data_IF_149498808012
#
_entry.id   IF_149498808012
#
_cell.length_a   1.000
_cell.length_b   1.000
_cell.length_c   1.000
_cell.angle_alpha   90.00
_cell.angle_beta   90.00
_cell.angle_gamma   90.00
#
_symmetry.space_group_name_H-M   'P 1'
#
loop_
_entity.id
_entity.type
_entity.pdbx_description
1 polymer ?
#
# COMPACT_ATOMS: atom_id res chain seq x y z
N UNK A 1 14.73 24.50 -16.87
CA UNK A 1 14.85 23.25 -17.73
C UNK A 1 13.32 22.94 -17.12
N UNK A 2 12.87 21.59 -17.90
CA UNK A 2 12.19 21.24 -17.83
C UNK A 2 11.94 20.14 -16.19
N UNK A 3 11.09 19.53 -15.84
CA UNK A 3 11.47 18.03 -15.28
C UNK A 3 12.02 17.31 -15.32
N UNK A 4 12.98 16.89 -14.98
CA UNK A 4 13.92 15.47 -15.70
C UNK A 4 14.10 14.27 -14.52
N UNK A 5 14.32 13.12 -14.77
CA UNK A 5 15.17 11.87 -13.82
C UNK A 5 15.87 11.76 -13.06
N UNK A 6 16.86 12.88 -14.03
CA UNK A 6 18.51 12.83 -13.55
C UNK A 6 18.36 14.23 -14.16
N UNK A 7 18.43 15.69 -12.76
CA UNK A 7 18.46 16.90 -12.97
C UNK A 7 19.49 17.32 -13.46
N UNK A 8 20.77 16.77 -12.57
CA UNK A 8 22.39 17.16 -12.98
C UNK A 8 23.01 15.82 -13.54
N UNK A 9 23.01 15.27 -13.75
CA UNK A 9 23.26 14.03 -14.93
C UNK A 9 23.79 12.64 -13.71
N UNK A 10 23.45 13.30 -12.71
CA UNK A 10 24.23 12.51 -11.77
C UNK A 10 22.93 11.69 -10.55
N UNK A 11 22.01 12.57 -10.00
CA UNK A 11 21.36 12.22 -8.81
C UNK A 11 20.18 12.19 -9.45
N UNK A 12 19.71 10.87 -9.22
CA UNK A 12 17.84 10.84 -9.62
C UNK A 12 17.11 11.44 -9.06
N UNK A 13 16.47 12.02 -9.54
CA UNK A 13 15.07 12.73 -8.68
C UNK A 13 14.19 11.46 -8.12
N UNK A 14 13.19 11.85 -7.62
CA UNK A 14 12.53 10.88 -6.93
C UNK A 14 11.42 10.21 -7.76
N UNK A 15 10.90 10.74 -9.08
CA UNK A 15 10.80 9.71 -10.64
C UNK A 15 12.05 8.79 -10.84
N UNK A 16 13.48 9.62 -10.99
CA UNK A 16 14.27 8.90 -11.27
C UNK A 16 14.66 7.45 -10.72
N UNK A 17 14.04 7.64 -9.07
CA UNK A 17 13.48 6.67 -7.81
C UNK A 17 13.07 5.39 -8.19
N UNK A 18 11.99 5.96 -8.29
CA UNK A 18 10.91 4.88 -8.62
C UNK A 18 11.05 4.21 -9.47
N UNK A 19 11.90 4.39 -11.02
CA UNK A 19 12.10 3.61 -12.38
C UNK A 19 13.24 2.69 -11.36
N UNK A 20 14.11 2.93 -10.98
CA UNK A 20 15.36 2.15 -10.07
C UNK A 20 14.81 1.07 -9.45
N UNK A 21 13.94 1.61 -8.40
CA UNK A 21 13.86 0.95 -7.09
C UNK A 21 12.47 -0.46 -8.10
N UNK A 22 11.98 -0.29 -8.72
CA UNK A 22 10.99 -1.04 -9.62
C UNK A 22 11.69 -2.00 -10.50
N UNK A 23 12.40 -1.79 -10.96
CA UNK A 23 13.99 -2.52 -11.80
C UNK A 23 14.29 -3.36 -10.67
N UNK A 24 15.02 -3.17 -9.70
CA UNK A 24 15.28 -3.51 -8.56
C UNK A 24 14.41 -4.63 -8.04
N UNK A 25 13.20 -3.97 -7.82
CA UNK A 25 12.82 -5.17 -7.02
C UNK A 25 11.96 -6.73 -8.00
N UNK A 26 12.30 -6.02 -9.25
CA UNK A 26 11.74 -6.64 -10.01
C UNK A 26 12.88 -8.44 -10.62
N UNK A 27 14.26 -7.81 -10.36
CA UNK A 27 15.55 -8.30 -10.58
C UNK A 27 15.62 -9.14 -9.49
N UNK A 28 15.26 -8.95 -8.16
CA UNK A 28 15.23 -9.75 -6.98
C UNK A 28 13.65 -10.85 -6.61
N UNK A 29 12.99 -10.84 -7.81
CA UNK A 29 12.02 -11.49 -8.19
C UNK A 29 10.72 -10.97 -7.28
N UNK A 30 10.46 -10.10 -6.76
CA UNK A 30 9.30 -9.56 -6.34
C UNK A 30 7.99 -9.86 -6.57
N UNK A 31 7.33 -10.19 -6.22
CA UNK A 31 5.93 -11.08 -6.78
C UNK A 31 5.36 -9.68 -6.78
N UNK A 32 4.17 -9.78 -8.32
CA UNK A 32 3.66 -8.75 -8.64
C UNK A 32 2.32 -8.27 -7.64
N UNK A 33 1.76 -9.91 -7.62
CA UNK A 33 0.34 -9.56 -6.89
C UNK A 33 0.72 -9.26 -5.01
N UNK A 34 -0.11 -7.95 -4.80
CA UNK A 34 -0.71 -7.86 -3.44
C UNK A 34 -1.42 -9.02 -2.56
N UNK A 35 -2.84 -8.40 -3.20
CA UNK A 35 -3.56 -9.97 -3.02
C UNK A 35 -4.90 -9.12 -4.21
N UNK A 36 -5.35 -10.71 -3.96
CA UNK A 36 -6.49 -10.48 -4.95
C UNK A 36 -7.77 -11.25 -4.44
N UNK A 37 -8.76 -10.79 -4.59
CA UNK A 37 -10.85 -11.30 -4.22
C UNK A 37 -11.66 -11.86 -5.49
N UNK A 38 -12.04 -12.63 -5.96
CA UNK A 38 -12.86 -12.76 -6.83
C UNK A 38 -13.99 -13.48 -6.15
N UNK A 39 -15.21 -12.50 -6.93
CA UNK A 39 -16.58 -13.04 -6.05
C UNK A 39 -17.55 -12.77 -7.35
N UNK A 40 -18.71 -14.03 -7.22
CA UNK A 40 -19.67 -14.06 -8.23
C UNK A 40 -20.92 -13.86 -7.98
N UNK A 41 -21.78 -13.24 -8.82
CA UNK A 41 -23.16 -13.27 -8.08
C UNK A 41 -24.32 -14.27 -8.87
N UNK A 42 -24.31 -15.08 -7.71
CA UNK A 42 -25.24 -16.57 -8.25
C UNK A 42 -26.56 -16.22 -8.64
N UNK A 43 -27.03 -15.43 -7.81
CA UNK A 43 -28.88 -15.45 -7.87
C UNK A 43 -28.88 -13.81 -7.54
N UNK A 44 -29.92 -13.21 -7.73
CA UNK A 44 -30.35 -12.02 -7.18
C UNK A 44 -30.22 -11.57 -5.48
N UNK A 45 -29.43 -10.93 -5.20
CA UNK A 45 -28.87 -10.49 -3.96
C UNK A 45 -27.87 -11.93 -3.11
N UNK A 46 -27.14 -12.96 -3.86
CA UNK A 46 -26.65 -13.71 -3.92
C UNK A 46 -25.17 -13.95 -4.28
N UNK A 47 -23.77 -13.62 -3.34
CA UNK A 47 -22.81 -13.63 -3.65
C UNK A 47 -21.77 -14.66 -3.20
N UNK A 48 -20.71 -14.90 -3.92
CA UNK A 48 -19.94 -16.67 -3.97
C UNK A 48 -18.18 -16.16 -4.10
N UNK A 49 -17.86 -15.92 -2.84
CA UNK A 49 -16.02 -15.99 -2.76
C UNK A 49 -16.18 -16.96 -4.25
N UNK A 50 -15.33 -16.68 -4.84
CA UNK A 50 -14.48 -17.97 -5.70
C UNK A 50 -12.95 -17.79 -5.45
N UNK A 51 -12.39 -16.66 -5.21
CA UNK A 51 -10.71 -16.91 -5.20
C UNK A 51 -10.52 -15.94 -4.07
N UNK A 52 -9.61 -16.04 -3.36
CA UNK A 52 -8.75 -15.08 -2.39
C UNK A 52 -6.95 -15.38 -2.42
N UNK A 53 -6.80 -14.63 -2.82
CA UNK A 53 -4.99 -14.57 -2.98
C UNK A 53 -4.51 -13.96 -2.12
N UNK A 54 -3.58 -14.19 -1.20
CA UNK A 54 -3.37 -12.79 0.01
C UNK A 54 -4.11 -12.16 0.83
N UNK A 55 -5.24 -12.59 1.08
CA UNK A 55 -6.31 -12.16 1.59
C UNK A 55 -7.11 -12.41 2.44
N UNK A 56 -7.32 -12.75 3.59
CA UNK A 56 -8.60 -13.32 4.38
C UNK A 56 -9.93 -12.99 3.99
N UNK A 57 -11.28 -13.62 3.94
CA UNK A 57 -12.62 -12.44 3.84
C UNK A 57 -13.48 -13.23 4.64
N UNK A 58 -14.08 -12.64 5.33
CA UNK A 58 -14.87 -12.79 6.32
C UNK A 58 -16.61 -12.45 5.93
N UNK A 59 -17.50 -12.59 6.65
CA UNK A 59 -19.12 -12.00 6.72
C UNK A 59 -18.84 -10.66 7.52
N UNK A 60 -19.50 -9.55 7.21
CA UNK A 60 -19.56 -8.25 7.80
C UNK A 60 -20.09 -8.31 9.05
N UNK A 61 -19.67 -7.82 10.31
CA UNK A 61 -20.11 -8.36 12.10
C UNK A 61 -19.81 -9.76 12.49
N UNK A 62 -18.91 -10.32 11.93
CA UNK A 62 -18.23 -11.13 12.30
C UNK A 62 -16.45 -11.12 13.07
N UNK A 63 -16.47 -11.53 14.13
CA UNK A 63 -15.40 -11.07 14.69
C UNK A 63 -14.14 -12.03 14.22
N UNK A 64 -13.68 -11.57 13.52
CA UNK A 64 -11.97 -11.70 12.65
C UNK A 64 -11.10 -12.84 13.17
N UNK A 65 -10.88 -12.51 14.04
CA UNK A 65 -9.85 -13.02 15.12
C UNK A 65 -10.47 -14.84 15.60
N UNK A 66 -11.50 -15.10 15.27
CA UNK A 66 -12.19 -16.37 15.12
C UNK A 66 -11.81 -17.42 14.05
N UNK A 67 -11.02 -18.18 14.07
CA UNK A 67 -10.73 -18.93 12.39
C UNK A 67 -11.38 -19.01 11.85
N UNK A 68 -13.39 -19.76 12.32
CA UNK A 68 -14.20 -20.47 12.13
C UNK A 68 -14.97 -19.46 11.54
N UNK A 69 -14.76 -17.66 11.55
CA UNK A 69 -15.25 -16.78 10.82
C UNK A 69 -14.43 -16.50 9.58
N UNK A 70 -13.69 -17.19 8.91
CA UNK A 70 -12.57 -17.18 7.74
C UNK A 70 -13.39 -17.55 6.61
N UNK A 71 -13.49 -17.22 5.74
CA UNK A 71 -14.02 -17.75 4.50
C UNK A 71 -12.95 -18.26 3.75
N UNK A 72 -12.51 -19.12 3.45
CA UNK A 72 -11.35 -19.59 2.60
C UNK A 72 -12.50 -20.75 1.40
N UNK A 73 -12.18 -20.16 0.03
CA UNK A 73 -12.35 -20.64 -1.23
C UNK A 73 -14.17 -20.74 -1.74
N UNK A 74 -14.54 -21.48 -2.00
CA UNK A 74 -15.86 -20.78 -2.64
C UNK A 74 -16.69 -21.51 -1.65
N UNK A 75 -17.66 -20.05 -1.00
CA UNK A 75 -18.10 -20.01 -0.12
C UNK A 75 -19.27 -18.93 -0.01
N UNK A 76 -20.72 -18.93 0.49
CA UNK A 76 -21.22 -17.59 0.28
C UNK A 76 -20.71 -16.41 1.30
N UNK A 77 -20.90 -15.21 0.43
CA UNK A 77 -20.80 -13.86 1.42
C UNK A 77 -21.53 -13.58 1.92
N UNK A 78 -23.44 -13.52 1.33
CA UNK A 78 -24.14 -12.38 1.68
C UNK A 78 -25.51 -13.40 0.77
N UNK A 79 -26.24 -13.73 1.44
CA UNK A 79 -27.48 -14.18 0.98
C UNK A 79 -28.63 -13.09 1.24
N UNK A 80 -29.72 -12.73 0.38
CA UNK A 80 -30.72 -11.69 0.36
C UNK A 80 -30.25 -10.72 0.98
N UNK A 81 -29.43 -10.15 0.46
CA UNK A 81 -28.94 -8.88 0.73
C UNK A 81 -28.65 -7.58 -0.43
N UNK A 82 -29.19 -6.88 -0.78
CA UNK A 82 -29.28 -5.81 -1.61
C UNK A 82 -27.94 -5.04 -2.06
N UNK A 83 -27.25 -5.32 -0.72
CA UNK A 83 -25.69 -5.33 -1.22
C UNK A 83 -24.58 -6.19 -0.76
N UNK A 84 -23.22 -6.47 -1.88
CA UNK A 84 -22.08 -6.76 -1.52
C UNK A 84 -21.57 -6.21 -0.39
N UNK A 85 -21.39 -7.16 0.59
CA UNK A 85 -20.36 -6.44 1.98
C UNK A 85 -19.98 -7.61 2.56
N UNK A 86 -18.65 -7.51 2.70
CA UNK A 86 -17.32 -8.63 3.70
C UNK A 86 -16.50 -7.86 4.36
N UNK A 87 -15.73 -8.32 5.13
CA UNK A 87 -14.40 -7.99 5.90
C UNK A 87 -13.55 -8.39 4.38
N UNK A 88 -12.39 -7.59 4.57
CA UNK A 88 -11.08 -8.06 4.29
C UNK A 88 -10.14 -7.57 5.12
N UNK A 89 -9.48 -8.63 5.12
CA UNK A 89 -7.52 -8.94 5.78
C UNK A 89 -6.60 -8.92 4.73
N UNK A 90 -5.85 -7.77 4.15
CA UNK A 90 -5.04 -8.62 3.46
C UNK A 90 -3.60 -8.64 3.99
N UNK A 91 -2.65 -9.64 3.28
CA UNK A 91 -1.46 -10.11 3.93
C UNK A 91 -0.33 -9.14 3.67
N UNK A 92 -0.58 -7.87 3.15
CA UNK A 92 0.17 -6.64 2.74
C UNK A 92 -0.39 -5.76 2.33
N UNK A 93 -0.10 -4.43 2.27
CA UNK A 93 -0.61 -3.50 1.97
C UNK A 93 -0.08 -3.35 0.45
N UNK A 94 -0.44 -2.48 -0.41
CA UNK A 94 -0.10 -1.57 -1.82
C UNK A 94 0.60 -0.79 -1.70
N UNK A 95 1.60 -1.21 -2.71
CA UNK A 95 3.29 -0.37 -2.55
C UNK A 95 2.89 1.22 -2.71
N UNK A 96 3.22 2.60 -1.86
CA UNK A 96 2.59 3.72 -1.84
C UNK A 96 3.82 4.21 -2.79
N UNK A 97 3.60 5.01 -3.74
CA UNK A 97 3.95 5.84 -4.32
C UNK A 97 4.29 7.42 -3.87
N UNK A 98 5.23 7.80 -3.82
CA UNK A 98 5.47 9.10 -4.08
C UNK A 98 5.38 9.96 -4.53
N UNK A 99 4.10 11.69 -4.06
CA UNK A 99 3.84 12.07 -5.34
C UNK A 99 4.76 13.01 -6.07
N UNK A 100 5.90 12.95 -6.07
CA UNK A 100 6.91 13.94 -7.02
C UNK A 100 7.44 12.83 -7.96
N UNK A 101 6.77 11.63 -8.54
CA UNK A 101 7.18 10.53 -9.58
C UNK A 101 6.39 10.60 -10.70
N UNK A 102 5.74 11.51 -11.00
CA UNK A 102 4.38 11.99 -11.87
C UNK A 102 5.40 11.37 -13.44
N UNK A 103 6.22 11.95 -13.18
CA UNK A 103 7.37 12.00 -14.47
C UNK A 103 7.71 10.83 -14.91
N UNK A 104 8.30 9.75 -14.32
CA UNK A 104 8.13 8.40 -14.35
C UNK A 104 6.77 7.80 -15.12
N UNK A 105 6.02 8.20 -14.19
CA UNK A 105 4.28 7.41 -14.32
C UNK A 105 3.60 7.71 -15.77
N UNK A 106 4.22 8.66 -16.27
CA UNK A 106 4.32 9.56 -18.04
C UNK A 106 4.97 8.59 -19.04
N UNK A 107 6.03 7.73 -18.08
CA UNK A 107 6.94 6.93 -19.59
C UNK A 107 6.02 6.21 -20.04
N UNK A 108 5.75 5.47 -21.48
CA UNK A 108 5.15 4.79 -22.26
C UNK A 108 5.61 3.11 -21.82
N UNK A 109 4.52 2.29 -21.65
CA UNK A 109 4.84 0.82 -20.78
C UNK A 109 5.30 1.06 -19.51
N UNK A 110 5.71 1.78 -18.82
CA UNK A 110 6.12 1.46 -17.21
C UNK A 110 4.79 2.09 -16.28
N UNK A 111 4.31 0.20 -15.55
CA UNK A 111 3.13 0.47 -15.11
C UNK A 111 3.53 -0.29 -13.77
N UNK A 112 4.77 1.00 -12.72
CA UNK A 112 4.87 -0.33 -11.41
C UNK A 112 4.03 -0.81 -10.86
N UNK A 113 3.06 0.11 -10.37
CA UNK A 113 1.55 -0.91 -9.73
C UNK A 113 0.82 -2.12 -10.76
N UNK A 114 0.52 -2.06 -11.57
CA UNK A 114 0.46 -3.87 -12.59
C UNK A 114 1.76 -4.70 -12.32
N UNK A 115 2.77 -3.99 -12.49
CA UNK A 115 3.89 -5.16 -12.57
C UNK A 115 4.67 -5.35 -11.01
N UNK A 116 4.51 -4.62 -10.16
CA UNK A 116 4.91 -4.96 -8.83
C UNK A 116 3.70 -4.40 -7.09
N UNK A 117 2.70 -4.41 -7.77
CA UNK A 117 1.76 -3.63 -7.09
C UNK A 117 0.23 -4.16 -7.30
N UNK A 118 -0.22 -5.08 -7.48
CA UNK A 118 -1.59 -5.80 -7.69
C UNK A 118 -2.56 -5.65 -6.71
N UNK A 119 -3.38 -5.02 -6.59
CA UNK A 119 -4.51 -5.08 -4.78
C UNK A 119 -5.50 -5.26 -6.06
N UNK A 120 -6.51 -6.75 -6.30
CA UNK A 120 -7.42 -6.25 -7.07
C UNK A 120 -8.38 -7.24 -6.48
N UNK A 121 -9.50 -6.56 -7.09
CA UNK A 121 -11.16 -6.82 -6.88
C UNK A 121 -11.52 -7.33 -8.16
N UNK A 122 -12.49 -8.46 -8.30
CA UNK A 122 -12.91 -9.19 -9.43
C UNK A 122 -14.26 -9.18 -8.99
N UNK A 123 -15.50 -8.97 -9.64
CA UNK A 123 -16.50 -9.26 -9.15
C UNK A 123 -17.51 -9.54 -10.39
N UNK A 124 -18.27 -10.62 -10.81
CA UNK A 124 -18.61 -11.00 -11.96
C UNK A 124 -20.09 -11.63 -11.56
N UNK A 125 -20.86 -11.60 -13.13
CA UNK A 125 -22.18 -11.74 -13.41
C UNK A 125 -23.19 -10.96 -12.06
N UNK A 126 -22.62 -9.42 -12.52
CA UNK A 126 -23.39 -8.15 -11.34
C UNK A 126 -24.55 -7.82 -12.31
N UNK A 127 -25.95 -7.78 -11.65
CA UNK A 127 -26.69 -7.38 -12.50
C UNK A 127 -27.13 -5.62 -13.08
N UNK A 128 -26.70 -4.85 -12.36
CA UNK A 128 -26.48 -3.73 -12.58
C UNK A 128 -24.99 -3.48 -13.55
N UNK A 129 -25.64 -1.84 -14.36
CA UNK A 129 -24.54 -1.75 -14.62
C UNK A 129 -23.49 -0.95 -14.34
N UNK A 130 -23.02 0.07 -13.07
CA UNK A 130 -22.54 0.51 -12.19
C UNK A 130 -22.92 0.22 -10.50
N UNK A 131 -21.26 0.06 -9.61
CA UNK A 131 -21.69 0.14 -8.92
C UNK A 131 -20.53 1.28 -7.95
N UNK A 132 -21.13 1.80 -6.70
CA UNK A 132 -19.85 2.38 -6.33
C UNK A 132 -19.15 1.47 -5.32
N UNK A 133 -17.99 1.43 -4.91
CA UNK A 133 -17.44 0.89 -3.74
C UNK A 133 -17.18 1.52 -2.78
N UNK A 134 -17.35 1.32 -1.54
CA UNK A 134 -16.76 1.95 -0.10
C UNK A 134 -16.27 0.50 0.55
N UNK A 135 -15.28 1.41 1.55
CA UNK A 135 -14.67 0.60 2.23
C UNK A 135 -14.20 1.62 3.50
N UNK A 136 -14.51 1.32 4.71
CA UNK A 136 -15.10 1.55 5.97
C UNK A 136 -16.08 2.26 5.83
N UNK A 137 -16.72 2.66 4.94
CA UNK A 137 -18.12 3.61 4.50
C UNK A 137 -16.98 4.98 4.10
N UNK A 138 -16.41 4.85 3.48
CA UNK A 138 -15.60 6.14 2.50
C UNK A 138 -15.41 5.26 1.33
N UNK A 139 -16.09 6.21 0.22
CA UNK A 139 -16.75 5.77 -1.14
C UNK A 139 -15.30 5.83 -1.53
N UNK A 140 -14.22 4.82 -2.60
CA UNK A 140 -13.27 4.85 -3.17
C UNK A 140 -13.53 5.54 -4.84
N UNK A 141 -14.67 5.45 -5.47
CA UNK A 141 -15.40 5.34 -6.29
C UNK A 141 -16.34 4.82 -7.32
N UNK A 142 -16.89 5.05 -8.05
CA UNK A 142 -17.72 3.98 -8.63
C UNK A 142 -17.19 3.40 -10.30
N UNK A 143 -17.36 2.00 -10.78
CA UNK A 143 -17.12 1.50 -11.42
C UNK A 143 -18.18 0.74 -11.98
N UNK A 144 -17.87 0.20 -13.52
CA UNK A 144 -18.56 -0.38 -14.64
C UNK A 144 -18.50 -1.87 -14.19
N UNK A 145 -20.05 -2.68 -14.45
CA UNK A 145 -19.96 -3.61 -14.10
C UNK A 145 -18.90 -4.48 -14.80
N UNK A 146 -18.44 -3.97 -16.60
CA UNK A 146 -17.56 -4.66 -17.26
C UNK A 146 -16.09 -4.56 -16.54
N UNK A 147 -15.93 -3.09 -15.90
CA UNK A 147 -14.22 -3.28 -14.76
C UNK A 147 -14.38 -3.88 -14.43
N UNK A 148 -15.41 -4.29 -13.30
CA UNK A 148 -15.04 -5.03 -12.00
C UNK A 148 -15.18 -6.39 -12.40
N UNK A 149 -15.99 -6.59 -14.03
CA UNK A 149 -15.99 -8.51 -14.01
C UNK A 149 -14.84 -8.82 -14.76
N UNK A 150 -13.90 -7.83 -15.35
CA UNK A 150 -12.31 -7.97 -15.97
C UNK A 150 -11.26 -7.59 -14.57
N UNK A 151 -11.75 -7.23 -13.41
CA UNK A 151 -10.97 -6.98 -12.82
C UNK A 151 -10.43 -5.66 -12.28
N UNK A 152 -10.31 -4.76 -11.22
CA UNK A 152 -9.92 -3.54 -11.23
C UNK A 152 -8.24 -3.85 -10.28
N UNK A 153 -7.27 -2.95 -10.74
CA UNK A 153 -6.52 -2.31 -9.80
C UNK A 153 -6.52 -1.57 -8.94
N UNK A 154 -7.12 -1.65 -7.51
CA UNK A 154 -7.01 -0.77 -6.54
C UNK A 154 -5.70 0.02 -6.25
N UNK A 155 -4.77 -0.95 -6.49
CA UNK A 155 -3.62 -0.06 -5.03
C UNK A 155 -3.30 1.33 -4.99
N UNK A 156 -3.74 2.29 -5.27
CA UNK A 156 -3.46 3.71 -5.59
C UNK A 156 -5.04 4.54 -5.08
N UNK A 157 -5.91 3.64 -5.34
CA UNK A 157 -7.24 4.47 -5.24
C UNK A 157 -8.14 3.03 -3.75
N UNK A 158 -7.40 2.58 -2.50
CA UNK A 158 -7.99 2.15 -1.68
C UNK A 158 -8.41 2.51 0.01
N UNK A 159 -9.17 3.82 -0.53
CA UNK A 159 -9.60 4.41 0.62
C UNK A 159 -8.51 4.49 1.78
N UNK A 160 -8.77 4.27 3.01
CA UNK A 160 -8.28 4.11 4.17
C UNK A 160 -6.80 3.11 4.30
N UNK A 161 -6.76 2.09 3.52
CA UNK A 161 -5.89 1.27 3.09
C UNK A 161 -4.61 2.10 2.10
N UNK A 162 -4.78 2.92 1.02
CA UNK A 162 -4.23 3.72 0.62
C UNK A 162 -3.63 4.99 1.46
N UNK A 163 -4.39 5.32 2.99
CA UNK A 163 -3.92 6.31 3.65
C UNK A 163 -2.41 5.65 4.44
N UNK A 164 -3.21 4.70 4.64
CA UNK A 164 -2.26 4.05 5.35
C UNK A 164 -0.81 3.42 4.92
N UNK A 165 -0.96 2.97 3.65
CA UNK A 165 0.85 2.98 3.04
C UNK A 165 0.99 4.36 2.53
N UNK A 166 0.17 5.16 2.29
CA UNK A 166 1.15 6.48 2.26
C UNK A 166 1.80 7.19 3.86
N UNK A 167 1.19 7.16 4.94
CA UNK A 167 1.53 7.06 6.45
C UNK A 167 2.58 6.35 6.45
N UNK A 168 2.86 5.33 6.06
CA UNK A 168 3.62 4.20 6.52
C UNK A 168 5.25 4.49 5.64
N UNK A 169 4.88 5.00 4.20
CA UNK A 169 5.84 5.79 3.19
C UNK A 169 6.55 6.88 3.88
N UNK A 170 5.89 7.78 3.99
CA UNK A 170 6.72 8.89 5.24
C UNK A 170 6.97 8.89 6.30
N UNK A 171 6.80 8.37 7.10
CA UNK A 171 7.66 7.62 8.60
C UNK A 171 8.56 6.57 8.16
N UNK A 172 8.61 5.83 7.13
CA UNK A 172 10.00 5.24 6.63
C UNK A 172 11.17 6.61 5.64
N UNK A 173 10.28 7.45 5.00
CA UNK A 173 11.13 8.67 5.14
C UNK A 173 11.92 9.75 5.85
N UNK A 174 11.04 9.67 7.08
CA UNK A 174 11.30 10.51 8.05
C UNK A 174 12.14 9.53 9.10
N UNK A 175 12.37 8.43 8.94
CA UNK A 175 13.66 7.81 9.74
C UNK A 175 14.84 7.47 8.81
N UNK A 176 14.54 7.77 7.23
CA UNK A 176 15.72 7.63 6.64
C UNK A 176 16.27 9.22 7.38
N UNK A 177 15.89 9.80 6.95
CA UNK A 177 16.31 11.22 7.25
C UNK A 177 16.99 11.31 8.41
N UNK A 178 16.58 10.73 9.67
CA UNK A 178 17.21 10.79 10.75
C UNK A 178 18.14 9.98 11.11
N UNK A 179 18.19 8.63 10.69
CA UNK A 179 19.39 7.87 9.84
C UNK A 179 20.84 8.68 8.64
N UNK A 180 20.33 9.62 7.82
CA UNK A 180 21.00 9.94 7.10
C UNK A 180 21.49 11.55 7.97
N UNK A 181 21.06 11.77 9.32
CA UNK A 181 21.59 12.90 10.03
C UNK A 181 22.62 12.64 10.74
N UNK A 182 22.30 11.52 11.32
CA UNK A 182 23.19 10.40 12.27
C UNK A 182 24.59 9.98 12.05
N UNK A 183 24.18 9.43 10.31
CA UNK A 183 25.62 9.12 9.86
C UNK A 183 26.39 10.15 9.02
N UNK A 184 25.87 11.08 8.53
CA UNK A 184 26.48 12.33 7.67
C UNK A 184 26.78 13.05 8.57
N UNK A 185 25.82 13.47 9.34
CA UNK A 185 26.13 14.82 10.60
C UNK A 185 26.83 14.82 11.60
N UNK A 186 26.85 13.49 12.11
CA UNK A 186 27.03 13.38 13.40
C UNK A 186 28.36 12.14 13.27
N UNK A 187 27.98 10.97 12.71
CA UNK A 187 29.14 9.76 12.93
C UNK A 187 30.65 10.37 12.05
N UNK A 188 30.43 10.64 10.82
CA UNK A 188 31.59 10.98 9.65
C UNK A 188 31.80 12.35 10.08
N UNK A 189 31.04 13.15 10.87
CA UNK A 189 31.68 14.78 10.45
C UNK A 189 32.76 14.78 11.54
N UNK A 190 33.56 15.44 10.24
CA UNK A 190 35.42 15.88 11.14
C UNK A 190 35.13 17.33 11.35
N UNK A 191 35.33 17.82 12.43
CA UNK A 191 35.70 19.08 12.61
C UNK A 191 36.86 19.87 12.38
N UNK A 192 37.21 20.87 12.18
CA UNK A 192 38.56 21.20 11.87
C UNK A 192 39.45 21.58 13.27
N UNK A 193 40.48 21.29 12.94
CA UNK A 193 41.38 21.45 13.91
C UNK A 193 41.00 22.23 15.34
N UNK A 194 41.18 23.33 14.83
CA UNK A 194 40.77 24.68 16.12
C UNK A 194 39.27 24.71 17.05
N UNK A 195 38.53 23.55 16.63
CA UNK A 195 37.20 23.20 17.09
C UNK A 195 36.64 21.80 17.75
N UNK A 196 38.23 21.34 17.80
CA UNK A 196 37.77 19.63 18.75
C UNK A 196 37.98 19.43 19.52
N UNK A 197 37.90 20.45 20.53
CA UNK A 197 37.73 20.25 22.22
C UNK A 197 36.56 19.67 22.42
N UNK A 198 35.91 18.99 23.18
CA UNK A 198 34.59 17.78 23.63
C UNK A 198 34.08 17.43 22.54
N UNK A 199 34.60 17.55 20.96
CA UNK A 199 33.35 16.73 20.01
C UNK A 199 33.91 15.22 20.37
N UNK A 200 34.22 14.55 20.61
CA UNK A 200 33.86 13.42 20.55
C UNK A 200 33.05 12.94 21.88
N UNK A 201 32.93 13.33 22.55
CA UNK A 201 32.12 13.01 23.76
C UNK A 201 30.34 13.44 23.07
N UNK A 202 30.75 14.60 23.04
CA UNK A 202 29.51 15.34 22.24
C UNK A 202 28.29 14.35 21.21
N UNK A 203 29.74 13.79 20.56
CA UNK A 203 29.16 12.86 19.66
C UNK A 203 28.91 11.59 19.76
N UNK A 204 29.53 10.98 20.51
CA UNK A 204 29.21 9.94 21.53
C UNK A 204 27.51 9.99 21.72
N UNK A 205 27.24 11.02 22.47
CA UNK A 205 25.75 11.22 23.39
C UNK A 205 24.53 11.30 21.80
N UNK A 206 25.28 12.38 21.31
CA UNK A 206 24.08 12.16 20.19
C UNK A 206 24.46 11.13 19.52
N UNK A 207 24.95 10.28 19.30
CA UNK A 207 24.69 9.34 18.41
C UNK A 207 24.26 7.97 19.36
N UNK A 208 23.90 8.30 20.66
CA UNK A 208 22.90 7.30 21.24
C UNK A 208 21.90 7.96 21.03
N UNK A 209 21.66 9.11 21.22
CA UNK A 209 20.02 9.90 21.34
C UNK A 209 19.35 9.76 19.90
N UNK A 210 20.24 9.87 18.89
CA UNK A 210 19.65 9.45 17.53
C UNK A 210 19.38 8.00 17.14
N UNK A 211 20.41 6.92 17.96
CA UNK A 211 20.11 5.94 17.52
C UNK A 211 18.41 5.22 18.45
N UNK A 212 18.58 5.76 19.73
CA UNK A 212 17.12 5.51 20.54
C UNK A 212 15.65 6.33 20.04
N UNK A 213 15.89 7.55 19.08
CA UNK A 213 15.08 7.98 18.08
C UNK A 213 15.00 7.24 16.75
N UNK A 214 16.02 6.79 16.12
CA UNK A 214 15.55 5.91 14.58
C UNK A 214 14.78 4.33 15.71
N UNK A 215 15.57 3.58 16.89
CA UNK A 215 14.45 2.60 17.25
C UNK A 215 13.08 3.17 17.63
N UNK A 216 12.60 4.18 17.99
CA UNK A 216 11.19 4.24 18.29
C UNK A 216 10.63 4.56 16.95
N UNK A 217 10.92 5.40 15.41
CA UNK A 217 10.38 5.33 14.44
C UNK A 217 10.56 3.63 13.75
N UNK A 218 11.13 3.05 13.95
CA UNK A 218 11.05 1.76 13.44
C UNK A 218 9.90 0.73 14.27
N UNK A 219 9.59 1.45 15.86
CA UNK A 219 8.50 0.66 15.84
C UNK A 219 7.05 1.15 15.41
N UNK A 220 7.14 2.51 15.39
CA UNK A 220 5.93 2.87 14.38
C UNK A 220 5.59 2.36 13.19
N UNK A 221 6.81 2.13 12.47
CA UNK A 221 6.56 1.69 11.25
C UNK A 221 6.43 0.12 11.26
N UNK A 222 6.59 -0.27 12.20
CA UNK A 222 6.71 -2.03 12.49
C UNK A 222 5.00 -2.41 13.14
N UNK A 223 4.41 -1.23 13.57
CA UNK A 223 2.89 -1.30 13.88
C UNK A 223 2.19 -0.61 12.06
N UNK A 224 2.62 0.10 11.99
CA UNK A 224 2.05 0.97 10.62
C UNK A 224 1.82 0.09 9.11
N UNK A 225 3.09 -1.24 9.29
CA UNK A 225 3.04 -1.85 8.19
C UNK A 225 2.16 -3.08 8.03
N UNK A 226 1.27 -3.25 9.29
CA UNK A 226 0.90 -4.02 9.16
C UNK A 226 -0.79 -4.28 9.09
N UNK A 227 -1.47 -4.60 7.59
CA UNK A 227 -2.56 -4.58 7.36
C UNK A 227 -3.64 -4.97 8.38
N UNK A 228 -4.69 -3.80 8.12
CA UNK A 228 -5.79 -4.33 9.25
C UNK A 228 -6.97 -4.70 7.93
N UNK A 229 -7.82 -5.25 9.29
CA UNK A 229 -9.15 -5.66 8.78
C UNK A 229 -9.91 -4.25 8.10
N UNK A 230 -10.51 -4.71 6.79
CA UNK A 230 -11.57 -3.72 6.33
C UNK A 230 -13.15 -3.82 6.20
N UNK A 231 -13.65 -3.19 6.25
CA UNK A 231 -15.09 -3.32 5.15
C UNK A 231 -15.79 -2.74 4.20
N UNK A 232 -15.65 -3.67 3.10
CA UNK A 232 -16.23 -3.84 1.63
C UNK A 232 -17.30 -3.78 1.57
N UNK A 233 -17.94 -2.46 0.56
CA UNK A 233 -19.51 -2.77 0.32
C UNK A 233 -19.50 -2.12 -0.93
N UNK A 234 -20.29 -2.85 -2.12
CA UNK A 234 -20.16 -2.74 -3.21
C UNK A 234 -21.77 -2.34 -3.21
N UNK A 235 -22.25 -1.22 -3.76
CA UNK A 235 -23.89 -1.03 -3.89
C UNK A 235 -24.09 -0.32 -5.65
N UNK A 236 -25.40 -0.92 -5.72
CA UNK A 236 -25.32 -0.42 -7.42
C UNK A 236 -25.94 1.31 -7.47
N UNK A 237 -25.59 1.96 -7.89
CA UNK A 237 -25.51 3.18 -8.88
C UNK A 237 -26.97 3.57 -9.59
N UNK A 238 -27.83 3.94 -8.79
CA UNK A 238 -29.32 3.81 -9.76
C UNK A 238 -29.42 5.11 -10.65
#
# INVERSE_FOLDING_TARGET
>A
GGPRLIPDAVHPSWAGHLVMATHILKGLGAPRLVSSVEIDVTAPNSYRLTSSQNALIAWRGSVLSQPQNLLVGPVFINKNSPNLSFVRTDGALPWPIHPDTKLALDIPNFKPLDELSRYELKVTNLPQSKYEISIDDQSIGTFSREQLSAGVNLSNNAGPITVQAQQLLQKILDKNDAFNTRWRNVQIFQAPEWLKTDIETARTAELARLDAQIAAMESEIDELRKPKPHVWTLKPVI
#
